data_IF_054648455788
#
_entry.id   IF_054648455788
#
_cell.length_a   1.000
_cell.length_b   1.000
_cell.length_c   1.000
_cell.angle_alpha   90.00
_cell.angle_beta   90.00
_cell.angle_gamma   90.00
#
_symmetry.space_group_name_H-M   'P 1'
#
loop_
_entity.id
_entity.type
_entity.pdbx_description
1 polymer ?
#
# COMPACT_ATOMS: atom_id res chain seq x y z
N UNK A 1 -28.27 -3.44 22.07
CA UNK A 1 -27.47 -4.02 20.66
C UNK A 1 -26.92 -4.86 20.76
N UNK A 2 -27.00 -6.04 20.10
CA UNK A 2 -27.92 -7.36 20.04
C UNK A 2 -25.67 -7.29 20.00
N UNK A 3 -24.89 -8.65 20.29
CA UNK A 3 -23.81 -9.19 20.69
C UNK A 3 -22.86 -9.07 18.88
N UNK A 4 -23.97 -9.47 18.45
CA UNK A 4 -24.00 -10.02 16.33
C UNK A 4 -23.25 -8.58 16.24
N UNK A 5 -23.96 -7.30 16.54
CA UNK A 5 -24.13 -5.95 15.62
C UNK A 5 -22.85 -5.47 16.24
N UNK A 6 -22.23 -5.46 17.28
CA UNK A 6 -21.39 -5.33 17.97
C UNK A 6 -19.96 -5.80 17.18
N UNK A 7 -20.22 -6.80 16.88
CA UNK A 7 -19.02 -8.17 16.43
C UNK A 7 -18.78 -7.69 15.10
N UNK A 8 -20.06 -7.08 14.15
CA UNK A 8 -19.69 -6.70 12.73
C UNK A 8 -19.45 -5.78 12.99
N UNK A 9 -20.02 -4.52 13.79
CA UNK A 9 -19.31 -3.16 13.80
C UNK A 9 -17.69 -3.44 14.01
N UNK A 10 -17.10 -4.08 14.98
CA UNK A 10 -15.96 -4.27 15.50
C UNK A 10 -14.83 -4.66 13.94
N UNK A 11 -15.35 -5.34 13.27
CA UNK A 11 -14.77 -6.29 12.04
C UNK A 11 -14.83 -5.01 10.97
N UNK A 12 -15.76 -4.44 10.75
CA UNK A 12 -15.97 -3.15 9.81
C UNK A 12 -14.70 -2.04 10.38
N UNK A 13 -14.36 -1.89 11.41
CA UNK A 13 -13.34 -0.74 11.89
C UNK A 13 -12.07 -1.90 11.23
N UNK A 14 -11.89 -2.81 11.55
CA UNK A 14 -10.51 -3.59 11.68
C UNK A 14 -10.56 -3.75 10.09
N UNK A 15 -11.66 -3.51 9.02
CA UNK A 15 -11.66 -3.64 7.22
C UNK A 15 -11.02 -2.39 7.38
N UNK A 16 -11.74 -1.17 7.68
CA UNK A 16 -11.10 0.06 6.94
C UNK A 16 -9.48 0.48 7.62
N UNK A 17 -9.15 -0.16 8.83
CA UNK A 17 -8.08 -0.55 9.12
C UNK A 17 -6.92 -0.71 7.82
N UNK A 18 -7.66 -2.15 7.28
CA UNK A 18 -6.66 -2.82 6.26
C UNK A 18 -6.63 -1.95 4.72
N UNK A 19 -7.81 -1.56 4.73
CA UNK A 19 -7.77 -0.99 3.67
C UNK A 19 -7.11 0.65 3.45
N UNK A 20 -6.91 0.80 4.56
CA UNK A 20 -5.78 2.07 4.86
C UNK A 20 -4.53 1.38 4.63
N UNK A 21 -3.96 0.52 4.89
CA UNK A 21 -2.52 -0.24 4.78
C UNK A 21 -2.55 -0.34 3.21
N UNK A 22 -3.84 -0.99 2.23
CA UNK A 22 -3.30 -0.76 0.60
C UNK A 22 -3.73 0.49 0.21
N UNK A 23 -4.08 1.51 0.88
CA UNK A 23 -4.10 2.41 0.45
C UNK A 23 -2.97 3.25 0.35
N UNK A 24 -2.27 3.03 1.50
CA UNK A 24 -1.12 3.56 1.55
C UNK A 24 0.45 3.01 0.62
N UNK A 25 0.15 1.80 0.99
CA UNK A 25 0.65 1.30 -0.64
C UNK A 25 0.56 1.72 -2.18
N UNK A 26 -1.09 2.18 -2.59
CA UNK A 26 -1.56 2.74 -3.72
C UNK A 26 -0.69 4.22 -3.77
N UNK A 27 -0.74 4.98 -2.96
CA UNK A 27 -0.17 6.15 -2.53
C UNK A 27 1.29 6.23 -2.68
N UNK A 28 2.06 5.56 -2.92
CA UNK A 28 3.54 5.40 -2.61
C UNK A 28 3.75 5.00 -4.27
N UNK A 29 3.13 4.01 -4.50
CA UNK A 29 3.18 3.70 -5.90
C UNK A 29 2.84 5.34 -7.24
N UNK A 30 2.01 5.54 -6.47
CA UNK A 30 1.38 6.57 -7.47
C UNK A 30 2.33 7.54 -6.93
N UNK A 31 3.31 7.93 -5.86
CA UNK A 31 4.15 8.80 -6.17
C UNK A 31 5.40 8.65 -6.95
N UNK A 32 5.96 7.28 -6.70
CA UNK A 32 6.74 6.99 -7.66
C UNK A 32 6.88 6.68 -8.94
N UNK A 33 5.72 5.91 -9.76
CA UNK A 33 5.75 6.11 -10.79
C UNK A 33 5.16 6.67 -11.26
N UNK A 34 4.29 7.96 -10.38
CA UNK A 34 4.02 9.39 -11.97
C UNK A 34 3.57 9.07 -12.66
N UNK A 35 1.92 8.12 -12.82
CA UNK A 35 1.00 7.65 -13.95
C UNK A 35 0.44 9.11 -14.68
N UNK A 36 -0.07 8.92 -15.67
CA UNK A 36 -0.56 10.24 -16.43
C UNK A 36 -2.23 10.40 -15.80
N UNK A 37 -2.32 11.46 -15.63
CA UNK A 37 -3.76 12.28 -15.61
C UNK A 37 -4.79 11.36 -15.34
N UNK A 38 -5.14 10.57 -16.88
CA UNK A 38 -5.84 9.86 -16.88
C UNK A 38 -5.69 8.67 -16.40
N UNK A 39 -4.86 8.11 -16.35
CA UNK A 39 -4.44 6.79 -15.71
C UNK A 39 -4.67 7.07 -13.79
N UNK A 40 -4.39 8.02 -13.51
CA UNK A 40 -4.61 8.33 -11.66
C UNK A 40 -6.28 8.29 -11.87
N UNK A 41 -6.92 8.47 -12.62
CA UNK A 41 -8.55 8.50 -12.38
C UNK A 41 -9.23 6.93 -12.14
N UNK A 42 -8.32 6.23 -13.27
CA UNK A 42 -8.54 5.07 -13.82
C UNK A 42 -8.09 4.18 -12.62
N UNK A 43 -6.90 4.16 -12.14
CA UNK A 43 -6.64 3.50 -10.25
C UNK A 43 -7.99 4.25 -9.11
N UNK A 44 -7.92 5.12 -9.37
CA UNK A 44 -8.36 6.08 -8.29
C UNK A 44 -9.59 5.12 -7.84
N UNK A 45 -10.36 4.64 -9.21
CA UNK A 45 -11.99 4.48 -10.04
C UNK A 45 -11.97 2.97 -9.61
N UNK A 46 -10.81 2.07 -9.94
CA UNK A 46 -10.66 0.46 -9.70
C UNK A 46 -10.28 0.54 -7.90
N UNK A 47 -9.51 1.19 -7.89
CA UNK A 47 -9.20 1.20 -6.26
C UNK A 47 -10.52 1.10 -5.28
N UNK A 48 -11.21 2.68 -5.76
CA UNK A 48 -12.24 2.32 -4.81
C UNK A 48 -13.62 1.32 -5.16
N UNK A 49 -13.70 0.91 -6.58
CA UNK A 49 -14.67 -0.46 -6.68
C UNK A 49 -14.09 -1.59 -6.68
N UNK A 50 -13.01 -1.89 -6.06
CA UNK A 50 -12.53 -3.03 -5.44
C UNK A 50 -12.77 -2.99 -3.62
N UNK A 51 -12.57 -2.03 -3.34
CA UNK A 51 -12.42 -1.56 -1.96
C UNK A 51 -14.42 -1.69 -1.40
N UNK A 52 -14.97 -1.22 -2.15
CA UNK A 52 -16.22 -1.50 -2.09
C UNK A 52 -17.01 -3.07 -2.46
N UNK A 53 -16.72 -3.47 -3.34
CA UNK A 53 -16.47 -4.79 -3.88
C UNK A 53 -16.33 -5.67 -2.44
N UNK A 54 -14.86 -5.43 -1.84
CA UNK A 54 -14.38 -6.71 -0.70
C UNK A 54 -15.05 -6.00 0.78
N UNK A 55 -15.57 -4.84 1.08
CA UNK A 55 -16.24 -4.45 1.93
C UNK A 55 -17.70 -5.15 2.04
N UNK A 56 -18.51 -5.18 0.72
CA UNK A 56 -19.74 -5.40 0.64
C UNK A 56 -19.78 -6.92 0.86
N UNK A 57 -18.75 -8.03 0.42
CA UNK A 57 -18.12 -9.47 0.44
C UNK A 57 -18.30 -9.44 2.01
N UNK A 58 -17.60 -8.68 2.54
CA UNK A 58 -17.29 -9.40 4.21
C UNK A 58 -18.74 -9.13 4.73
N UNK A 59 -19.28 -7.80 4.31
CA UNK A 59 -20.69 -7.91 5.04
C UNK A 59 -21.77 -8.68 4.58
N UNK A 60 -22.05 -9.01 3.19
CA UNK A 60 -22.16 -10.34 2.92
C UNK A 60 -21.75 -11.64 3.82
N UNK A 61 -20.68 -12.36 4.04
CA UNK A 61 -20.48 -13.28 5.17
C UNK A 61 -20.88 -13.27 6.25
N UNK A 62 -21.30 -12.29 6.73
CA UNK A 62 -20.89 -12.05 8.11
C UNK A 62 -22.01 -11.11 8.96
N UNK A 63 -22.88 -10.76 7.52
CA UNK A 63 -24.27 -10.00 7.98
C UNK A 63 -25.52 -10.08 7.24
N UNK A 64 -25.72 -11.43 6.39
CA UNK A 64 -26.08 -11.61 5.12
C UNK A 64 -26.00 -10.01 3.66
N UNK A 65 -25.13 -8.96 3.80
CA UNK A 65 -25.38 -8.12 3.40
C UNK A 65 -26.32 -6.98 4.08
N UNK A 66 -26.95 -6.97 5.18
CA UNK A 66 -27.60 -6.16 5.87
C UNK A 66 -27.38 -5.11 6.00
N UNK A 67 -27.39 -3.96 5.01
CA UNK A 67 -26.49 -2.27 4.64
C UNK A 67 -27.35 -1.50 5.92
N UNK A 68 -26.17 -1.62 6.60
CA UNK A 68 -26.49 -0.46 7.86
C UNK A 68 -25.60 0.54 8.21
N UNK A 69 -26.05 1.53 7.99
CA UNK A 69 -24.68 3.30 7.68
C UNK A 69 -24.49 3.40 8.83
N UNK A 70 -24.35 2.61 9.74
CA UNK A 70 -23.32 2.81 11.26
C UNK A 70 -22.27 1.66 10.53
N UNK A 71 -22.21 0.80 9.74
CA UNK A 71 -21.16 -0.11 9.26
C UNK A 71 -20.50 0.64 8.38
N UNK A 72 -20.78 1.52 7.41
CA UNK A 72 -19.93 2.21 6.53
C UNK A 72 -19.40 3.47 7.70
N UNK A 73 -20.05 4.03 8.72
CA UNK A 73 -19.12 4.73 9.81
C UNK A 73 -17.92 3.47 9.96
N UNK A 74 -18.46 2.34 10.69
CA UNK A 74 -16.67 2.17 11.51
C UNK A 74 -16.16 1.69 10.56
N UNK A 75 -16.72 1.39 9.10
CA UNK A 75 -15.68 1.20 7.87
C UNK A 75 -14.70 2.75 8.11
N UNK A 76 -15.38 3.51 7.88
CA UNK A 76 -14.60 5.36 7.59
C UNK A 76 -13.57 5.81 8.76
N UNK A 77 -14.10 5.51 10.28
CA UNK A 77 -13.95 5.56 11.33
C UNK A 77 -12.20 4.44 11.08
N UNK A 78 -12.27 3.19 11.29
CA UNK A 78 -11.44 2.42 11.05
C UNK A 78 -9.95 2.98 10.28
N UNK A 79 -10.41 3.14 8.90
CA UNK A 79 -10.02 4.25 7.51
C UNK A 79 -8.88 4.96 8.26
N UNK A 80 -10.19 6.03 8.79
CA UNK A 80 -9.04 7.74 9.55
C UNK A 80 -8.12 7.33 10.27
N UNK A 81 -8.81 6.23 11.00
CA UNK A 81 -8.16 6.30 12.72
C UNK A 81 -6.11 5.39 12.06
N UNK A 82 -6.53 4.56 11.33
CA UNK A 82 -5.18 4.32 10.68
C UNK A 82 -4.39 5.64 9.58
N UNK A 83 -5.45 6.19 9.24
CA UNK A 83 -4.32 7.47 8.48
C UNK A 83 -4.05 8.37 8.89
N UNK A 84 -4.44 8.94 10.25
CA UNK A 84 -3.94 9.78 11.12
C UNK A 84 -2.87 8.58 12.20
N UNK A 85 -3.04 7.92 12.56
CA UNK A 85 -2.27 7.29 13.33
C UNK A 85 -0.65 6.60 12.80
N UNK A 86 -1.23 5.71 12.39
CA UNK A 86 -0.32 4.87 11.69
C UNK A 86 0.11 5.36 10.23
N UNK A 87 -0.84 6.08 9.36
CA UNK A 87 0.19 6.18 7.91
C UNK A 87 1.37 6.04 7.77
N UNK A 88 1.67 7.64 8.88
CA UNK A 88 2.78 8.50 8.80
C UNK A 88 4.55 7.48 8.66
N UNK A 89 4.02 6.78 10.07
CA UNK A 89 5.05 5.71 10.20
C UNK A 89 5.03 4.38 9.40
N UNK A 90 4.06 3.92 8.80
CA UNK A 90 4.11 2.96 7.57
C UNK A 90 4.78 3.38 6.52
N UNK A 91 4.48 4.78 5.62
CA UNK A 91 4.96 5.47 5.03
C UNK A 91 6.45 5.30 5.06
N UNK A 92 6.69 5.88 6.01
CA UNK A 92 8.06 5.95 6.68
C UNK A 92 9.13 4.90 6.64
N UNK A 93 8.55 4.18 7.32
CA UNK A 93 9.21 2.77 7.24
C UNK A 93 9.49 1.88 5.81
N UNK A 94 8.30 1.86 5.19
CA UNK A 94 8.36 1.42 3.80
C UNK A 94 9.08 2.33 2.90
N UNK A 95 9.40 3.58 3.20
CA UNK A 95 10.49 4.55 2.26
C UNK A 95 11.71 3.41 2.55
N UNK A 96 12.23 3.34 3.76
CA UNK A 96 13.19 3.40 4.39
C UNK A 96 13.84 2.18 3.58
N UNK A 97 13.02 1.32 3.99
CA UNK A 97 12.79 -0.16 3.30
C UNK A 97 13.23 -0.19 1.87
N UNK A 98 12.72 0.24 1.43
CA UNK A 98 12.75 0.43 -0.08
C UNK A 98 14.08 1.21 -0.50
N UNK A 99 14.88 2.10 0.47
CA UNK A 99 15.97 2.75 0.00
C UNK A 99 17.35 2.07 0.54
N UNK A 100 16.96 1.25 1.78
CA UNK A 100 18.20 0.01 2.16
C UNK A 100 18.35 -1.05 0.80
N UNK A 101 17.13 -2.07 0.30
CA UNK A 101 16.78 -2.53 -0.32
C UNK A 101 17.85 -1.94 -1.87
N UNK A 102 17.38 -0.66 -2.33
CA UNK A 102 17.87 -0.14 -3.26
C UNK A 102 19.74 -0.07 -3.00
N UNK A 103 19.89 0.23 -2.09
CA UNK A 103 21.50 0.42 -1.66
C UNK A 103 22.21 -1.18 -1.41
N UNK A 104 21.26 -2.35 -1.53
CA UNK A 104 21.89 -3.22 -1.68
C UNK A 104 21.80 -4.01 -2.84
N UNK A 105 20.87 -3.50 -3.44
CA UNK A 105 21.20 -3.88 -5.15
C UNK A 105 21.84 -3.02 -5.77
N UNK A 106 22.25 -1.85 -5.78
CA UNK A 106 23.91 -1.31 -5.89
C UNK A 106 24.95 -2.03 -6.24
N UNK A 107 24.78 -2.30 -4.45
CA UNK A 107 26.12 -2.69 -3.88
C UNK A 107 26.79 -4.27 -5.21
N UNK A 108 25.76 -4.61 -4.67
CA UNK A 108 25.74 -5.96 -5.81
C UNK A 108 26.24 -5.83 -7.35
N UNK A 109 25.48 -5.12 -7.32
CA UNK A 109 25.73 -4.73 -9.43
C UNK A 109 26.67 -4.20 -9.51
N UNK A 110 27.60 -3.08 -8.55
CA UNK A 110 28.71 -2.96 -8.63
C UNK A 110 30.34 -3.77 -8.24
N UNK A 111 29.54 -4.65 -7.02
CA UNK A 111 30.55 -5.83 -6.79
C UNK A 111 30.94 -6.56 -8.17
N UNK A 112 29.86 -6.95 -9.13
CA UNK A 112 29.69 -7.67 -10.23
C UNK A 112 30.70 -6.84 -11.52
N UNK A 113 30.05 -5.47 -11.47
CA UNK A 113 30.96 -4.96 -12.44
C UNK A 113 32.70 -4.24 -12.43
N UNK A 114 33.12 -4.34 -11.00
CA UNK A 114 33.98 -4.20 -10.74
C UNK A 114 35.18 -4.65 -11.24
N UNK A 115 34.92 -5.88 -11.43
CA UNK A 115 36.10 -6.85 -12.59
C UNK A 115 35.67 -6.23 -14.33
N UNK A 116 34.77 -6.19 -14.40
CA UNK A 116 34.71 -5.15 -16.09
C UNK A 116 35.28 -4.07 -15.86
N UNK A 117 35.55 -2.72 -15.18
CA UNK A 117 36.37 -1.75 -15.41
C UNK A 117 37.33 -1.40 -15.37
N UNK A 118 37.97 -2.65 -13.86
CA UNK A 118 39.49 -3.02 -14.02
C UNK A 118 40.02 -3.77 -14.93
N UNK A 119 39.24 -4.53 -16.12
CA UNK A 119 40.02 -4.94 -17.22
C UNK A 119 39.95 -4.25 -18.53
N UNK A 120 39.23 -3.09 -18.48
CA UNK A 120 39.14 -1.85 -19.52
C UNK A 120 40.41 -1.02 -18.92
N UNK A 121 40.51 -0.52 -17.97
CA UNK A 121 41.18 0.38 -16.86
C UNK A 121 43.00 0.14 -17.31
N UNK A 122 42.98 -0.95 -17.72
CA UNK A 122 44.61 -1.34 -17.98
C UNK A 122 45.16 -1.33 -19.63
N UNK A 123 43.74 -1.24 -20.68
CA UNK A 123 44.09 -1.28 -21.88
C UNK A 123 43.96 0.53 -22.52
N UNK A 124 44.31 1.18 -21.21
CA UNK A 124 44.49 2.96 -21.62
C UNK A 124 46.04 3.07 -21.36
N UNK A 125 46.60 2.60 -20.35
CA UNK A 125 47.62 3.19 -19.81
C UNK A 125 49.33 2.46 -20.87
N UNK A 126 48.83 1.99 -21.92
CA UNK A 126 49.99 1.42 -22.63
C UNK A 126 50.01 2.19 -24.01
N UNK A 127 49.65 3.10 -23.94
CA UNK A 127 49.74 3.75 -25.52
C UNK A 127 50.49 5.03 -24.95
#
# INVERSE_FOLDING_TARGET
MNIEQTYVFGIMIICGFLVGIVYDLYRVFRWKCRPSKVIIGLLDLLFWLVTALFCFYVLFKINYAEIRFYLFLAFGVGWMCYLLVISRYFIALFTKIMEVVAIISRGLINLLLLPYKFVHSRHKNFK
#
